data_IF_078672422253
#
_entry.id   IF_078672422253
#
_cell.length_a   1.000
_cell.length_b   1.000
_cell.length_c   1.000
_cell.angle_alpha   90.00
_cell.angle_beta   90.00
_cell.angle_gamma   90.00
#
_symmetry.space_group_name_H-M   'P 1'
#
loop_
_entity.id
_entity.type
_entity.pdbx_description
1 polymer ?
#
# COMPACT_ATOMS: atom_id res chain seq x y z
N UNK A 1 -7.74 -3.42 26.74
CA UNK A 1 -6.78 -2.55 25.66
C UNK A 1 -6.77 -3.63 24.07
N UNK A 2 -6.55 -4.78 24.50
CA UNK A 2 -6.57 -5.53 23.47
C UNK A 2 -8.27 -5.87 22.40
N UNK A 3 -9.25 -4.95 22.85
CA UNK A 3 -10.85 -4.87 22.65
C UNK A 3 -10.65 -3.91 21.80
N UNK A 4 -10.21 -2.40 22.15
CA UNK A 4 -10.05 -1.38 21.63
C UNK A 4 -9.03 -1.39 20.23
N UNK A 5 -8.21 -1.97 19.94
CA UNK A 5 -7.18 -1.93 19.40
C UNK A 5 -8.28 -2.85 17.98
N UNK A 6 -8.83 -4.04 18.69
CA UNK A 6 -9.10 -4.63 17.77
C UNK A 6 -10.68 -3.86 16.80
N UNK A 7 -11.30 -3.58 18.03
CA UNK A 7 -12.35 -2.45 17.19
C UNK A 7 -11.65 -1.60 16.40
N UNK A 8 -10.47 -0.71 16.69
CA UNK A 8 -10.18 -0.14 15.75
C UNK A 8 -9.49 -0.71 14.22
N UNK A 9 -9.14 -1.39 14.32
CA UNK A 9 -9.00 -2.54 13.44
C UNK A 9 -10.22 -2.99 12.50
N UNK A 10 -11.45 -3.20 12.70
CA UNK A 10 -12.20 -3.49 12.12
C UNK A 10 -12.75 -2.36 11.62
N UNK A 11 -13.04 -1.37 12.31
CA UNK A 11 -13.77 -0.31 11.39
C UNK A 11 -13.08 0.13 10.42
N UNK A 12 -11.95 0.48 10.77
CA UNK A 12 -10.68 1.32 9.67
C UNK A 12 -10.94 -0.38 8.27
N UNK A 13 -10.61 -1.38 8.90
CA UNK A 13 -10.56 -2.15 7.51
C UNK A 13 -12.16 -2.08 6.81
N UNK A 14 -13.37 -1.80 7.66
CA UNK A 14 -14.46 -1.81 7.01
C UNK A 14 -14.86 -0.75 6.00
N UNK A 15 -14.07 0.41 6.68
CA UNK A 15 -13.88 1.84 6.01
C UNK A 15 -13.35 2.05 4.91
N UNK A 16 -12.27 1.13 4.53
CA UNK A 16 -11.18 1.82 3.86
C UNK A 16 -11.21 -0.27 2.78
N UNK A 17 -11.87 -1.29 3.17
CA UNK A 17 -11.56 -2.19 2.39
C UNK A 17 -11.38 -1.85 0.66
N UNK A 18 -13.13 -1.13 0.47
CA UNK A 18 -13.87 -0.91 -0.71
C UNK A 18 -12.70 -0.15 -2.03
N UNK A 19 -12.27 1.10 -0.85
CA UNK A 19 -11.55 1.64 -1.60
C UNK A 19 -10.00 1.35 -2.03
N UNK A 20 -9.39 0.61 -0.85
CA UNK A 20 -8.10 -0.24 -1.15
C UNK A 20 -8.13 -1.07 -1.94
N UNK A 21 -9.23 -1.91 -1.86
CA UNK A 21 -9.36 -3.08 -3.58
C UNK A 21 -9.16 -2.46 -4.78
N UNK A 22 -10.16 -1.37 -4.73
CA UNK A 22 -10.16 -0.33 -6.28
C UNK A 22 -9.23 0.08 -6.78
N UNK A 23 -8.35 0.51 -5.44
CA UNK A 23 -6.89 1.04 -5.56
C UNK A 23 -6.13 -0.19 -5.83
N UNK A 24 -5.94 -1.27 -5.50
CA UNK A 24 -4.79 -2.17 -5.57
C UNK A 24 -5.20 -2.92 -6.94
N UNK A 25 -6.26 -2.90 -7.30
CA UNK A 25 -7.07 -3.85 -8.82
C UNK A 25 -7.03 -2.59 -9.83
N UNK A 26 -6.75 -1.28 -9.70
CA UNK A 26 -6.15 -0.20 -10.66
C UNK A 26 -4.74 -0.70 -10.83
N UNK A 27 -4.03 -1.06 -10.02
CA UNK A 27 -2.80 -0.80 -10.47
C UNK A 27 -1.81 -2.57 -10.15
N UNK A 28 -2.41 -3.82 -10.09
CA UNK A 28 -1.99 -4.84 -10.42
C UNK A 28 -2.75 -5.71 -11.03
N UNK A 29 -1.99 -6.41 -11.54
CA UNK A 29 -2.35 -6.98 -13.13
C UNK A 29 -3.36 -8.23 -12.92
N UNK A 30 -3.03 -9.16 -11.60
CA UNK A 30 -4.14 -10.50 -11.56
C UNK A 30 -4.84 -10.19 -10.09
N UNK A 31 -5.95 -10.50 -10.07
CA UNK A 31 -6.72 -11.22 -8.68
C UNK A 31 -5.70 -11.73 -7.33
N UNK A 32 -4.99 -12.59 -8.43
CA UNK A 32 -3.56 -13.07 -7.20
C UNK A 32 -3.23 -12.31 -6.24
N UNK A 33 -2.89 -11.33 -7.28
CA UNK A 33 -1.76 -10.39 -6.71
C UNK A 33 -2.78 -9.24 -5.63
N UNK A 34 -3.94 -9.06 -6.11
CA UNK A 34 -4.80 -7.94 -5.50
C UNK A 34 -5.18 -8.62 -3.90
N UNK A 35 -5.68 -9.96 -3.82
CA UNK A 35 -5.68 -10.45 -2.85
C UNK A 35 -4.51 -10.95 -1.67
N UNK A 36 -3.47 -11.31 -2.25
CA UNK A 36 -2.16 -10.91 -1.26
C UNK A 36 -1.98 -9.76 -0.93
N UNK A 37 -1.88 -8.75 -1.64
CA UNK A 37 -1.88 -7.09 -1.78
C UNK A 37 -2.76 -6.73 -0.17
N UNK A 38 -4.24 -7.18 -0.25
CA UNK A 38 -5.05 -7.04 0.74
C UNK A 38 -4.45 -7.34 2.03
N UNK A 39 -3.85 -8.79 1.62
CA UNK A 39 -3.50 -9.70 3.42
C UNK A 39 -2.71 -8.82 3.87
N UNK A 40 -1.37 -8.37 3.22
CA UNK A 40 -0.32 -7.50 3.61
C UNK A 40 -0.83 -6.14 4.27
N UNK A 41 -1.40 -5.41 3.36
CA UNK A 41 -1.61 -4.21 3.67
C UNK A 41 -2.28 -4.06 5.30
N UNK A 42 -3.58 -4.93 5.13
CA UNK A 42 -4.10 -4.82 6.44
C UNK A 42 -3.40 -5.67 7.81
N UNK A 43 -2.53 -6.74 7.66
CA UNK A 43 -1.69 -7.49 8.09
C UNK A 43 -0.61 -6.11 9.02
N UNK A 44 0.31 -5.77 7.95
CA UNK A 44 1.14 -4.23 8.13
C UNK A 44 0.05 -3.29 9.15
N UNK A 45 -0.77 -2.85 8.94
CA UNK A 45 -1.66 -1.38 9.32
C UNK A 45 -1.99 -2.49 10.84
N UNK A 46 -2.22 -3.82 11.16
CA UNK A 46 -2.47 -3.96 12.27
C UNK A 46 -1.37 -4.14 13.02
N UNK A 47 -0.02 -4.57 12.83
CA UNK A 47 1.31 -4.36 13.33
C UNK A 47 1.52 -3.12 13.99
N UNK A 48 0.84 -2.08 12.95
CA UNK A 48 1.24 -0.57 13.15
C UNK A 48 0.53 -0.26 14.38
N UNK A 49 -1.09 -0.99 13.93
CA UNK A 49 -1.53 -0.33 15.11
C UNK A 49 -1.22 -0.67 16.91
N UNK A 50 -0.74 -2.14 16.90
CA UNK A 50 -0.23 -2.35 18.33
C UNK A 50 1.10 -1.82 18.60
N UNK A 51 1.98 -1.80 17.29
CA UNK A 51 3.26 -0.92 17.50
C UNK A 51 3.03 0.84 18.38
N UNK A 52 1.89 1.18 17.90
CA UNK A 52 1.87 2.68 18.40
C UNK A 52 0.61 2.76 19.36
N UNK A 53 -0.22 2.01 19.85
CA UNK A 53 -0.78 1.84 20.74
C UNK A 53 -2.21 2.46 20.33
N UNK A 54 -2.23 2.55 18.74
CA UNK A 54 -3.36 2.80 18.15
C UNK A 54 -3.61 4.29 17.97
N UNK A 55 -2.14 4.99 18.39
CA UNK A 55 -2.51 6.18 18.02
C UNK A 55 -1.53 6.69 16.34
N UNK A 56 -2.46 6.17 15.69
CA UNK A 56 -2.49 6.73 14.36
C UNK A 56 -3.64 7.66 13.76
N UNK A 57 -3.21 9.21 13.85
CA UNK A 57 -4.25 10.36 13.25
C UNK A 57 -4.97 10.37 12.02
N UNK A 58 -4.47 9.44 10.88
CA UNK A 58 -5.56 9.76 10.04
C UNK A 58 -5.68 7.96 9.56
N UNK A 59 -6.53 7.27 9.96
CA UNK A 59 -6.17 5.80 9.57
C UNK A 59 -6.69 5.20 7.90
N UNK A 60 -7.13 6.33 7.39
CA UNK A 60 -7.39 6.25 5.91
C UNK A 60 -6.55 6.07 5.34
N UNK A 61 -5.47 7.28 5.31
CA UNK A 61 -4.55 8.08 5.14
C UNK A 61 -3.39 6.94 5.15
N UNK A 62 -3.14 6.24 6.20
CA UNK A 62 -2.52 5.21 7.04
C UNK A 62 -2.31 4.06 6.00
N UNK A 63 -3.38 3.63 5.86
CA UNK A 63 -3.85 2.60 5.20
C UNK A 63 -3.47 2.59 3.72
N UNK A 64 -4.06 3.56 3.37
CA UNK A 64 -3.63 3.66 1.73
C UNK A 64 -2.20 4.01 1.50
N UNK A 65 -1.55 4.71 2.53
CA UNK A 65 -0.02 4.98 2.45
C UNK A 65 0.72 3.36 2.35
N UNK A 66 0.47 2.27 2.96
CA UNK A 66 0.82 0.94 2.91
C UNK A 66 0.46 0.34 1.79
N UNK A 67 -0.84 0.07 1.59
CA UNK A 67 -0.66 0.22 0.14
C UNK A 67 0.05 0.51 -1.28
N UNK A 68 0.00 1.97 -1.18
CA UNK A 68 0.87 2.46 -2.37
C UNK A 68 2.33 1.83 -2.15
N UNK A 69 2.91 1.90 -0.65
CA UNK A 69 4.36 1.27 -0.42
C UNK A 69 4.38 -0.09 -1.38
N UNK A 70 3.02 -0.70 -0.92
CA UNK A 70 3.13 -2.20 -1.11
C UNK A 70 3.22 -2.36 -2.75
N UNK A 71 2.70 -1.78 -3.82
CA UNK A 71 2.53 -1.57 -5.08
C UNK A 71 4.06 -1.48 -5.66
N UNK A 72 4.42 0.18 -5.07
CA UNK A 72 5.92 0.57 -4.99
C UNK A 72 7.08 -0.62 -5.11
N UNK A 73 6.29 -1.52 -4.04
CA UNK A 73 7.59 -2.29 -3.74
C UNK A 73 7.77 -3.93 -5.01
N UNK A 74 6.10 -4.24 -5.08
CA UNK A 74 5.97 -5.09 -6.35
C UNK A 74 6.91 -4.73 -7.57
N UNK A 75 6.68 -3.54 -7.90
CA UNK A 75 7.39 -3.07 -9.57
C UNK A 75 8.79 -2.76 -9.52
N UNK A 76 8.95 -2.44 -7.70
CA UNK A 76 10.51 -2.39 -8.20
C UNK A 76 11.39 -3.51 -8.12
N UNK A 77 10.94 -4.52 -7.46
CA UNK A 77 10.88 -6.39 -7.56
C UNK A 77 11.05 -6.54 -8.92
N UNK A 78 10.28 -6.25 -9.42
CA UNK A 78 9.73 -6.76 -10.94
C UNK A 78 11.03 -6.46 -11.98
N UNK A 79 11.17 -4.97 -11.84
CA UNK A 79 11.94 -4.03 -12.56
C UNK A 79 13.64 -4.58 -12.10
N UNK A 80 14.08 -4.97 -10.87
CA UNK A 80 15.23 -5.43 -10.74
C UNK A 80 15.00 -6.82 -11.40
N UNK A 81 14.63 -7.82 -10.89
CA UNK A 81 14.39 -9.07 -11.62
C UNK A 81 14.45 -9.25 -13.47
N UNK A 82 13.82 -7.93 -13.68
CA UNK A 82 14.14 -7.78 -15.34
C UNK A 82 15.61 -6.91 -15.85
N UNK A 83 15.55 -6.33 -15.10
CA UNK A 83 17.16 -5.69 -15.03
C UNK A 83 18.30 -7.03 -14.92
N UNK A 84 17.80 -7.55 -13.92
CA UNK A 84 19.49 -9.25 -14.00
C UNK A 84 18.95 -9.61 -14.76
N UNK A 85 17.98 -9.99 -15.96
CA UNK A 85 18.23 -11.02 -16.97
C UNK A 85 18.63 -9.88 -17.97
N UNK A 86 18.46 -8.69 -18.42
CA UNK A 86 18.87 -7.71 -19.25
C UNK A 86 19.37 -6.63 -18.95
N UNK A 87 21.45 -6.75 -19.12
CA UNK A 87 22.17 -6.13 -18.14
C UNK A 87 22.94 -5.35 -18.70
N UNK A 88 22.12 -5.21 -19.88
CA UNK A 88 22.37 -3.68 -20.63
C UNK A 88 21.10 -2.27 -20.62
N UNK A 89 20.18 -2.77 -19.74
CA UNK A 89 18.99 -2.32 -20.06
C UNK A 89 19.73 -0.77 -18.76
N UNK A 90 19.53 0.18 -19.24
CA UNK A 90 19.71 1.48 -18.28
C UNK A 90 17.84 1.96 -17.64
N UNK A 91 17.69 1.41 -16.33
CA UNK A 91 16.47 1.63 -16.06
C UNK A 91 16.44 2.78 -14.90
N UNK A 92 16.20 3.87 -15.03
CA UNK A 92 15.69 5.26 -14.62
C UNK A 92 14.83 4.99 -13.47
N UNK A 93 14.02 4.08 -13.38
CA UNK A 93 12.97 3.62 -13.24
C UNK A 93 12.43 3.75 -11.27
N UNK A 94 13.54 3.89 -10.52
CA UNK A 94 13.18 4.15 -9.12
C UNK A 94 12.90 5.53 -9.25
N UNK A 95 12.70 6.76 -9.68
CA UNK A 95 12.64 7.64 -10.12
C UNK A 95 11.14 8.09 -10.34
N UNK A 96 10.75 7.52 -11.22
CA UNK A 96 9.72 7.76 -12.20
C UNK A 96 8.56 6.64 -11.01
N UNK A 97 8.93 5.61 -10.24
CA UNK A 97 7.71 5.00 -8.85
C UNK A 97 7.68 5.79 -8.22
N UNK A 98 8.97 6.83 -7.76
CA UNK A 98 9.09 7.60 -6.46
C UNK A 98 7.96 8.77 -6.81
N UNK A 99 7.73 9.29 -8.31
CA UNK A 99 7.31 10.47 -8.52
C UNK A 99 5.61 9.98 -9.00
N UNK A 100 5.94 8.80 -9.19
CA UNK A 100 4.32 8.11 -9.18
C UNK A 100 3.17 8.23 -8.33
N UNK A 101 4.21 7.12 -7.27
CA UNK A 101 3.85 7.09 -6.18
C UNK A 101 3.24 8.34 -5.23
N UNK A 102 4.77 9.46 -5.10
CA UNK A 102 4.26 10.80 -4.72
C UNK A 102 3.23 11.71 -5.54
N UNK A 103 3.01 11.88 -6.20
CA UNK A 103 1.60 12.01 -7.10
C UNK A 103 0.37 11.85 -6.64
N UNK A 104 0.43 10.26 -6.71
CA UNK A 104 -0.87 9.78 -6.07
C UNK A 104 -1.26 9.77 -4.55
N UNK A 105 -0.23 9.89 -3.70
CA UNK A 105 -0.23 10.55 -2.32
C UNK A 105 -0.93 11.70 -2.44
N UNK A 106 -0.57 12.87 -3.31
CA UNK A 106 -0.40 14.39 -3.12
C UNK A 106 -1.96 14.03 -3.67
N UNK A 107 -2.52 13.74 -4.84
CA UNK A 107 -3.89 13.58 -5.25
C UNK A 107 -4.87 12.76 -4.16
N UNK A 108 -4.27 12.37 -3.38
CA UNK A 108 -5.72 11.97 -2.36
C UNK A 108 -5.45 12.68 -1.22
N UNK A 109 -4.14 13.22 -0.86
CA UNK A 109 -4.54 14.56 0.65
C UNK A 109 -5.23 15.66 -0.34
N UNK A 110 -5.32 15.97 -1.73
CA UNK A 110 -6.49 16.70 -1.98
C UNK A 110 -7.77 16.19 -2.11
N UNK A 111 -7.89 14.86 -2.29
CA UNK A 111 -9.28 14.72 -1.95
C UNK A 111 -9.78 14.80 -0.53
N UNK A 112 -8.95 14.45 -0.02
CA UNK A 112 -9.11 14.54 1.17
C UNK A 112 -9.88 15.75 2.27
#
# INVERSE_FOLDING_TARGET
>A
MGTELKDTFVQAYNDTYDYIDRYLTSKLPTRELIEDALQSVYLDFYRSLITTQGKIKNVRHYVLRIAKHYVADHYRQQLKATFEDITDLNIPDEKALADLESADFFDYEQVM
#
